data_IF_288332052533
#
_entry.id   IF_288332052533
#
_cell.length_a   1.000
_cell.length_b   1.000
_cell.length_c   1.000
_cell.angle_alpha   90.00
_cell.angle_beta   90.00
_cell.angle_gamma   90.00
#
_symmetry.space_group_name_H-M   'P 1'
#
loop_
_entity.id
_entity.type
_entity.pdbx_description
1 polymer ?
#
# COMPACT_ATOMS: atom_id res chain seq x y z
N UNK A 1 -8.69 25.65 19.69
CA UNK A 1 -9.16 24.21 19.55
C UNK A 1 -7.54 23.79 19.14
N UNK A 2 -6.98 22.69 19.57
CA UNK A 2 -6.14 22.28 18.62
C UNK A 2 -5.48 21.45 17.80
N UNK A 3 -4.17 22.82 17.08
CA UNK A 3 -4.23 22.10 15.71
C UNK A 3 -3.93 20.97 15.29
N UNK A 4 -4.74 20.25 14.35
CA UNK A 4 -4.60 19.00 13.98
C UNK A 4 -3.11 18.94 13.32
N UNK A 5 -2.19 18.16 14.01
CA UNK A 5 -0.84 18.16 12.99
C UNK A 5 -0.68 17.21 11.62
N UNK A 6 -0.54 17.50 10.82
CA UNK A 6 -0.18 16.76 9.60
C UNK A 6 0.69 16.10 9.65
N UNK A 7 1.39 15.99 9.96
CA UNK A 7 2.62 15.31 10.68
C UNK A 7 3.27 14.78 11.72
N UNK A 8 4.04 13.60 11.57
CA UNK A 8 4.06 12.76 12.95
C UNK A 8 2.87 12.71 14.25
N UNK A 9 2.06 12.22 13.46
CA UNK A 9 0.41 12.17 13.92
C UNK A 9 0.84 10.36 14.74
N UNK A 10 0.00 10.31 15.65
CA UNK A 10 0.36 8.41 16.51
C UNK A 10 0.36 7.51 15.97
N UNK A 11 -0.50 7.47 14.33
CA UNK A 11 -0.81 6.52 13.61
C UNK A 11 0.60 6.37 12.92
N UNK A 12 0.88 7.48 12.61
CA UNK A 12 2.56 7.33 11.56
C UNK A 12 3.15 7.06 12.07
N UNK A 13 3.70 7.52 13.69
CA UNK A 13 4.88 6.96 14.58
C UNK A 13 4.71 4.97 14.98
N UNK A 14 3.31 4.68 15.26
CA UNK A 14 3.25 3.46 15.21
C UNK A 14 3.77 3.00 14.20
N UNK A 15 3.35 3.19 12.60
CA UNK A 15 3.81 2.56 11.64
C UNK A 15 5.46 2.50 11.64
N UNK A 16 6.21 3.78 11.73
CA UNK A 16 7.49 4.19 11.71
C UNK A 16 8.15 3.43 12.71
N UNK A 17 7.93 3.07 13.63
CA UNK A 17 8.50 2.31 14.60
C UNK A 17 8.04 0.78 14.89
N UNK A 18 7.55 0.42 14.33
CA UNK A 18 6.78 -0.96 14.24
C UNK A 18 7.64 -1.38 12.75
N UNK A 19 7.73 -0.83 12.05
CA UNK A 19 8.68 -1.08 10.47
C UNK A 19 10.06 -1.25 10.78
N UNK A 20 10.52 -0.05 11.70
CA UNK A 20 12.03 0.21 12.24
C UNK A 20 12.73 -0.99 13.11
N UNK A 21 11.46 -1.21 13.69
CA UNK A 21 12.34 -2.35 14.71
C UNK A 21 12.27 -3.76 13.89
N UNK A 22 11.71 -4.28 12.59
CA UNK A 22 11.87 -5.17 11.58
C UNK A 22 12.89 -5.18 10.99
N UNK A 23 13.62 -4.32 11.10
CA UNK A 23 14.77 -4.04 10.01
C UNK A 23 14.11 -3.25 8.44
N UNK A 24 13.12 -2.60 8.36
CA UNK A 24 13.18 -1.92 7.20
C UNK A 24 13.14 -0.39 7.46
N UNK A 25 14.09 -0.08 6.66
CA UNK A 25 14.37 1.42 6.22
C UNK A 25 13.74 2.76 5.20
N UNK A 26 13.29 3.66 5.69
CA UNK A 26 12.26 4.02 5.01
C UNK A 26 12.85 5.79 4.43
N UNK A 27 12.47 6.64 3.53
CA UNK A 27 12.59 8.14 4.15
C UNK A 27 11.15 8.85 4.29
N UNK A 28 11.26 10.04 4.71
CA UNK A 28 9.81 10.16 5.11
C UNK A 28 9.24 11.68 4.22
N UNK A 29 7.89 11.76 3.85
CA UNK A 29 7.29 12.56 3.41
C UNK A 29 8.09 13.36 2.16
N UNK A 30 8.31 12.50 0.94
CA UNK A 30 8.86 13.34 0.09
C UNK A 30 7.87 14.05 -1.17
N UNK A 31 8.43 14.86 -1.12
CA UNK A 31 7.85 16.51 -1.50
C UNK A 31 7.57 15.86 -3.12
N UNK A 32 8.96 15.04 -3.54
CA UNK A 32 8.65 14.62 -5.12
C UNK A 32 8.17 13.27 -5.77
N UNK A 33 7.02 13.19 -4.45
CA UNK A 33 6.43 11.87 -5.26
C UNK A 33 5.07 12.42 -5.21
N UNK A 34 3.99 12.15 -5.86
CA UNK A 34 2.37 12.08 -5.93
C UNK A 34 2.03 11.86 -4.37
N UNK A 35 0.79 12.62 -3.97
CA UNK A 35 0.59 12.80 -2.54
C UNK A 35 1.13 12.65 -1.38
N UNK A 36 2.50 13.02 -1.50
CA UNK A 36 3.40 13.54 -0.55
C UNK A 36 3.06 11.94 0.65
N UNK A 37 3.64 10.79 0.08
CA UNK A 37 3.31 9.92 0.86
C UNK A 37 4.47 10.12 2.18
N UNK A 38 3.17 9.15 3.15
CA UNK A 38 4.25 9.37 4.59
C UNK A 38 5.15 8.62 5.19
N UNK A 39 5.40 7.08 4.41
CA UNK A 39 6.99 6.66 3.91
C UNK A 39 7.18 6.24 2.63
N UNK A 40 8.66 6.18 2.38
CA UNK A 40 8.95 6.09 1.10
C UNK A 40 10.31 4.55 1.68
N UNK A 41 9.83 3.28 0.79
CA UNK A 41 10.63 2.15 0.75
C UNK A 41 11.30 1.92 -0.25
N UNK A 42 12.31 2.94 -0.75
CA UNK A 42 13.24 2.48 -2.04
C UNK A 42 13.56 1.30 -2.49
N UNK A 43 14.01 0.32 -1.59
CA UNK A 43 14.08 -0.89 -2.00
C UNK A 43 13.22 -1.95 -1.75
N UNK A 44 12.09 -1.63 -1.99
CA UNK A 44 10.59 -1.67 -2.11
C UNK A 44 10.08 -1.57 -3.05
N UNK A 45 10.31 -0.13 -4.03
CA UNK A 45 9.51 0.78 -4.32
C UNK A 45 7.76 1.10 -3.69
N UNK A 46 8.11 1.12 -2.65
CA UNK A 46 6.71 0.90 -2.30
C UNK A 46 6.47 2.46 -1.43
N UNK A 47 5.42 2.94 -1.41
CA UNK A 47 4.80 3.98 -0.41
C UNK A 47 3.98 3.75 -0.04
N UNK A 48 3.84 4.14 1.46
CA UNK A 48 2.98 3.73 2.32
C UNK A 48 2.32 5.04 2.78
N UNK A 49 0.69 5.25 2.79
CA UNK A 49 0.08 5.92 3.08
C UNK A 49 -0.50 5.85 4.53
N UNK A 50 -0.49 6.67 5.59
CA UNK A 50 -1.07 6.13 6.86
C UNK A 50 -2.55 7.24 7.20
N UNK A 51 -3.68 6.71 6.82
CA UNK A 51 -4.42 7.63 6.45
C UNK A 51 -5.66 7.38 7.93
N UNK A 52 -6.05 8.88 8.40
CA UNK A 52 -7.24 9.14 9.14
C UNK A 52 -8.27 8.53 8.82
N UNK A 53 -9.14 7.62 9.21
CA UNK A 53 -10.25 7.01 9.31
C UNK A 53 -11.11 8.01 8.47
N UNK A 54 -12.16 8.91 9.51
CA UNK A 54 -12.75 10.01 9.21
C UNK A 54 -12.30 10.89 7.34
N UNK A 55 -11.24 10.98 7.55
CA UNK A 55 -10.03 12.09 6.44
C UNK A 55 -10.98 11.39 5.10
N UNK A 56 -10.43 10.21 4.93
CA UNK A 56 -10.48 9.62 3.61
C UNK A 56 -11.59 8.37 3.61
N UNK A 57 -12.74 8.77 4.69
CA UNK A 57 -13.87 7.88 4.35
C UNK A 57 -13.69 6.81 4.33
N UNK A 58 -13.08 5.83 5.21
CA UNK A 58 -12.60 4.60 5.22
C UNK A 58 -13.51 3.36 5.84
N UNK A 59 -14.28 2.36 5.09
CA UNK A 59 -14.91 1.62 4.83
C UNK A 59 -16.24 2.45 4.77
N UNK A 60 -16.11 3.67 4.30
CA UNK A 60 -17.69 4.12 3.85
C UNK A 60 -18.08 3.29 2.47
N UNK A 61 -19.32 2.83 2.35
CA UNK A 61 -19.69 2.41 1.26
C UNK A 61 -19.70 3.91 0.22
N UNK A 62 -19.33 3.25 -1.29
CA UNK A 62 -19.45 4.14 -2.13
C UNK A 62 -20.71 4.70 -2.12
N UNK A 63 -20.11 6.41 -2.52
CA UNK A 63 -20.79 7.83 -1.97
C UNK A 63 -22.22 7.89 -2.79
N UNK A 64 -22.36 7.02 -4.04
CA UNK A 64 -23.47 6.82 -4.52
C UNK A 64 -23.71 5.24 -5.18
N UNK A 65 -24.44 4.70 -4.67
CA UNK A 65 -25.10 3.27 -4.85
C UNK A 65 -25.36 2.97 -6.24
N UNK A 66 -25.14 2.10 -6.76
CA UNK A 66 -25.69 1.98 -8.27
C UNK A 66 -27.50 2.26 -8.68
N UNK A 67 -28.45 2.14 -7.71
CA UNK A 67 -29.24 2.23 -7.87
C UNK A 67 -29.98 3.41 -7.54
N UNK A 68 -29.48 4.54 -7.32
CA UNK A 68 -29.49 5.92 -6.88
C UNK A 68 -30.36 5.87 -5.17
N UNK A 69 -29.97 5.01 -4.35
CA UNK A 69 -30.89 5.02 -3.25
C UNK A 69 -29.87 5.60 -2.23
N UNK A 70 -30.82 6.41 -1.10
CA UNK A 70 -30.01 7.41 0.01
C UNK A 70 -28.63 6.10 0.76
N UNK A 71 -27.63 6.55 0.76
CA UNK A 71 -26.82 5.86 1.46
C UNK A 71 -27.07 6.18 3.38
N UNK A 72 -26.72 4.91 3.96
CA UNK A 72 -26.54 5.13 4.87
C UNK A 72 -24.82 4.89 5.93
N UNK A 73 -24.13 6.40 5.73
CA UNK A 73 -23.02 6.40 5.64
C UNK A 73 -22.58 6.66 7.29
N UNK A 74 -23.74 6.13 8.14
CA UNK A 74 -23.42 5.98 9.60
C UNK A 74 -23.23 4.32 9.91
N UNK A 75 -23.09 3.73 9.30
CA UNK A 75 -22.71 1.86 9.44
C UNK A 75 -21.17 1.82 9.62
N UNK A 76 -20.26 3.02 9.38
CA UNK A 76 -18.99 2.68 9.26
C UNK A 76 -18.68 2.55 10.83
N UNK A 77 -18.20 1.81 11.47
CA UNK A 77 -17.74 1.97 13.10
C UNK A 77 -16.60 2.82 13.36
N UNK A 78 -15.56 3.19 12.32
CA UNK A 78 -14.42 3.70 12.17
C UNK A 78 -14.59 5.28 11.55
N UNK A 79 -15.35 5.60 10.68
CA UNK A 79 -15.73 6.71 9.94
C UNK A 79 -17.46 7.12 10.66
N UNK A 80 -17.53 8.10 11.54
CA UNK A 80 -18.72 8.73 11.34
C UNK A 80 -18.88 9.85 10.97
N UNK A 81 -19.39 10.66 10.47
CA UNK A 81 -20.05 11.74 9.78
C UNK A 81 -21.11 12.69 10.60
N UNK A 82 -20.21 13.85 10.92
CA UNK A 82 -21.25 14.43 11.67
C UNK A 82 -22.79 14.78 11.04
N UNK A 83 -23.63 14.68 11.68
CA UNK A 83 -25.03 15.47 11.51
C UNK A 83 -25.09 16.62 10.82
N UNK A 84 -23.91 17.49 11.50
CA UNK A 84 -24.10 18.95 11.47
C UNK A 84 -23.45 19.31 9.96
N UNK A 85 -23.28 19.76 9.31
CA UNK A 85 -22.97 20.34 7.94
C UNK A 85 -22.41 19.28 6.89
N UNK A 86 -23.47 17.72 7.16
CA UNK A 86 -23.71 16.87 6.37
C UNK A 86 -22.82 16.59 4.80
N UNK A 87 -23.74 17.53 4.13
CA UNK A 87 -23.41 17.56 2.82
C UNK A 87 -22.24 18.34 2.35
N UNK A 88 -21.62 19.27 3.10
CA UNK A 88 -20.43 19.25 3.19
C UNK A 88 -18.80 18.52 3.29
N UNK A 89 -19.29 17.94 4.76
CA UNK A 89 -18.42 16.87 4.80
C UNK A 89 -18.12 15.42 3.58
N UNK A 90 -19.66 15.19 3.28
CA UNK A 90 -20.08 14.23 2.28
C UNK A 90 -18.89 14.64 1.00
N UNK A 91 -18.78 16.07 0.90
CA UNK A 91 -18.22 16.51 -0.71
C UNK A 91 -16.71 16.67 0.10
N UNK A 92 -16.44 16.82 1.03
CA UNK A 92 -15.12 17.10 1.46
C UNK A 92 -14.39 15.40 1.41
N UNK A 93 -15.06 14.61 1.94
CA UNK A 93 -14.17 13.18 2.03
C UNK A 93 -14.54 12.89 0.59
N UNK A 94 -14.99 12.70 -0.63
CA UNK A 94 -15.51 12.08 -1.70
C UNK A 94 -13.75 12.66 -2.19
N UNK A 95 -13.73 14.48 -2.24
CA UNK A 95 -12.74 14.92 -3.03
C UNK A 95 -11.24 14.34 -2.52
N UNK A 96 -11.21 14.09 -1.52
CA UNK A 96 -10.27 13.44 -0.27
C UNK A 96 -10.20 12.36 -1.30
N UNK A 97 -10.99 11.08 -1.47
CA UNK A 97 -10.77 10.00 -1.89
C UNK A 97 -10.60 10.21 -3.09
N UNK A 98 -11.37 10.86 -3.81
CA UNK A 98 -11.05 11.20 -5.70
C UNK A 98 -9.09 11.63 -5.63
N UNK A 99 -8.83 12.76 -5.05
CA UNK A 99 -7.86 12.88 -4.61
C UNK A 99 -7.09 11.70 -4.46
N UNK A 100 -6.82 10.65 -3.47
CA UNK A 100 -6.15 9.75 -2.80
C UNK A 100 -6.36 8.64 -4.28
N UNK A 101 -7.15 8.51 -4.71
CA UNK A 101 -7.03 7.53 -5.57
C UNK A 101 -6.30 7.69 -6.92
N UNK A 102 -6.19 9.03 -7.58
CA UNK A 102 -5.48 9.80 -8.45
C UNK A 102 -4.05 9.90 -8.38
N UNK A 103 -3.66 10.20 -7.13
CA UNK A 103 -2.21 10.37 -6.64
C UNK A 103 -1.89 8.74 -6.32
N UNK A 104 -2.26 7.80 -5.89
CA UNK A 104 -2.28 6.04 -6.09
C UNK A 104 -2.19 5.73 -7.63
N UNK A 105 -2.75 6.32 -8.78
CA UNK A 105 -2.68 5.78 -10.15
C UNK A 105 -1.49 6.02 -10.89
N UNK A 106 -0.99 7.96 -10.27
CA UNK A 106 0.55 8.20 -10.32
C UNK A 106 1.43 7.80 -10.27
N UNK A 107 1.58 7.39 -9.16
CA UNK A 107 2.22 6.31 -8.39
C UNK A 107 2.64 5.09 -9.19
N UNK A 108 1.73 4.39 -9.33
CA UNK A 108 1.51 3.06 -10.04
C UNK A 108 2.32 3.72 -11.42
N UNK A 109 1.82 4.26 -11.65
CA UNK A 109 2.35 4.84 -13.61
C UNK A 109 3.87 4.61 -13.45
N UNK A 110 4.46 5.47 -12.64
CA UNK A 110 5.96 5.81 -11.95
C UNK A 110 6.45 4.55 -11.13
N UNK A 111 5.50 3.45 -11.37
CA UNK A 111 6.29 1.71 -10.90
C UNK A 111 6.53 1.80 -9.46
N UNK A 112 5.92 2.39 -8.78
CA UNK A 112 5.64 2.49 -7.21
C UNK A 112 3.71 1.66 -6.65
N UNK A 113 4.17 0.77 -5.97
CA UNK A 113 3.14 -0.01 -4.99
C UNK A 113 3.38 1.00 -4.22
N UNK A 114 1.68 1.12 -3.88
CA UNK A 114 1.40 1.47 -2.76
C UNK A 114 0.23 0.88 -1.67
N UNK A 115 0.45 1.31 -0.32
CA UNK A 115 -0.14 0.36 0.43
C UNK A 115 -0.77 1.48 1.54
N UNK A 116 -2.38 1.49 1.67
CA UNK A 116 -2.88 1.96 2.79
C UNK A 116 -3.06 1.92 4.01
N UNK A 117 -2.92 2.20 4.90
CA UNK A 117 -2.52 1.77 6.39
C UNK A 117 -3.43 2.85 7.28
N UNK A 118 -4.75 1.92 7.94
CA UNK A 118 -5.75 3.31 8.45
C UNK A 118 -5.68 2.41 10.04
N UNK A 119 -6.13 4.07 10.52
CA UNK A 119 -5.85 4.52 11.71
C UNK A 119 -6.73 3.41 12.43
N UNK A 120 -7.95 3.14 12.49
CA UNK A 120 -8.67 2.04 13.08
C UNK A 120 -7.57 0.78 13.10
N UNK A 121 -6.77 0.40 12.24
CA UNK A 121 -6.05 -0.83 12.30
C UNK A 121 -4.75 -1.22 13.31
N UNK A 122 -4.52 0.21 13.65
CA UNK A 122 -3.40 0.54 14.59
C UNK A 122 -3.74 0.55 16.09
N UNK A 123 -4.93 0.68 16.48
CA UNK A 123 -5.49 0.34 17.68
C UNK A 123 -4.97 -0.86 18.20
N UNK A 124 -4.42 -0.62 20.02
CA UNK A 124 -4.02 -1.40 20.63
C UNK A 124 -4.14 -3.25 20.41
N UNK A 125 -5.48 -3.63 19.82
CA UNK A 125 -5.59 -5.14 19.78
C UNK A 125 -5.66 -5.36 18.76
N UNK A 126 -5.31 -4.45 17.50
CA UNK A 126 -4.65 -4.75 16.21
C UNK A 126 -3.21 -4.50 15.43
N UNK A 127 -3.15 -3.69 16.10
CA UNK A 127 -1.56 -2.55 15.48
C UNK A 127 -0.79 -4.04 14.97
N UNK A 128 -0.18 -5.07 15.99
CA UNK A 128 0.45 -5.93 15.85
C UNK A 128 0.32 -7.01 14.79
N UNK A 129 -0.72 -6.97 14.45
CA UNK A 129 -1.31 -8.19 13.47
C UNK A 129 -0.99 -7.34 12.29
N UNK A 130 -1.36 -5.86 11.98
CA UNK A 130 -1.18 -4.83 11.02
C UNK A 130 0.08 -4.68 10.62
N UNK A 131 0.96 -4.89 11.39
CA UNK A 131 2.33 -4.65 11.45
C UNK A 131 2.51 -5.65 10.59
N UNK A 132 2.30 -6.88 11.21
CA UNK A 132 3.02 -8.33 10.56
C UNK A 132 2.74 -8.20 9.68
N UNK A 133 1.44 -8.01 8.59
CA UNK A 133 0.78 -8.03 7.52
C UNK A 133 1.74 -7.17 6.30
N UNK A 134 1.45 -5.88 7.52
CA UNK A 134 2.80 -4.95 6.64
C UNK A 134 4.03 -5.43 6.05
N UNK A 135 4.73 -5.64 6.80
CA UNK A 135 6.10 -6.25 6.42
C UNK A 135 5.85 -7.38 6.29
N UNK A 136 5.15 -8.47 5.87
CA UNK A 136 4.56 -9.44 5.25
C UNK A 136 4.73 -8.99 3.60
N UNK A 137 3.99 -8.41 3.55
CA UNK A 137 3.61 -7.88 1.98
C UNK A 137 4.79 -7.10 1.29
N UNK A 138 5.32 -6.03 2.34
CA UNK A 138 6.64 -5.59 1.55
C UNK A 138 7.67 -6.47 1.40
N UNK A 139 7.96 -7.94 1.88
CA UNK A 139 8.80 -8.70 1.66
C UNK A 139 8.01 -9.60 0.25
N UNK A 140 7.00 -9.37 0.48
CA UNK A 140 6.33 -10.28 -0.85
C UNK A 140 6.52 -9.84 -2.17
N UNK A 141 6.21 -8.17 -2.03
CA UNK A 141 6.43 -7.25 -3.11
C UNK A 141 8.19 -7.56 -3.98
N UNK A 142 9.27 -7.62 -2.76
CA UNK A 142 10.41 -7.60 -3.07
C UNK A 142 10.80 -8.83 -3.56
N UNK A 143 10.21 -9.94 -3.14
CA UNK A 143 9.99 -11.23 -4.10
C UNK A 143 9.27 -11.13 -5.46
N UNK A 144 8.61 -10.66 -5.41
CA UNK A 144 7.89 -10.50 -6.98
C UNK A 144 8.75 -9.71 -8.04
N UNK A 145 9.33 -8.34 -7.74
CA UNK A 145 9.72 -7.65 -8.24
C UNK A 145 11.39 -8.06 -8.71
N UNK A 146 12.14 -9.05 -7.66
CA UNK A 146 13.31 -9.47 -7.70
C UNK A 146 12.84 -11.05 -8.02
N UNK A 147 11.90 -11.48 -8.28
CA UNK A 147 11.75 -12.87 -9.07
C UNK A 147 12.44 -12.81 -10.10
N UNK A 148 13.71 -13.54 -10.07
CA UNK A 148 14.40 -13.77 -11.56
C UNK A 148 13.33 -15.22 -11.96
N UNK A 149 12.57 -14.59 -12.79
CA UNK A 149 12.16 -15.98 -13.41
C UNK A 149 13.19 -16.98 -14.18
N UNK A 150 13.89 -17.94 -13.21
CA UNK A 150 14.43 -18.44 -13.97
C UNK A 150 13.95 -19.33 -14.94
N UNK A 151 14.91 -18.38 -16.41
CA UNK A 151 14.61 -19.36 -17.77
C UNK A 151 15.00 -21.08 -17.13
N UNK A 152 13.61 -21.70 -17.41
CA UNK A 152 13.42 -22.61 -17.06
C UNK A 152 14.86 -23.49 -17.83
N UNK A 153 15.71 -24.51 -16.66
CA UNK A 153 17.27 -25.04 -17.14
C UNK A 153 17.03 -25.57 -18.05
N UNK A 154 17.13 -25.20 -19.55
CA UNK A 154 17.37 -25.87 -20.52
C UNK A 154 18.13 -27.04 -20.32
N UNK A 155 18.52 -27.75 -19.67
CA UNK A 155 19.18 -28.86 -19.89
C UNK A 155 19.68 -29.26 -21.29
N UNK A 156 21.68 -28.75 -21.12
CA UNK A 156 21.86 -29.07 -22.12
C UNK A 156 21.75 -30.58 -22.76
N UNK A 157 20.81 -31.03 -23.16
CA UNK A 157 20.13 -32.03 -23.79
C UNK A 157 20.53 -31.84 -25.37
N UNK A 158 20.84 -31.04 -25.82
CA UNK A 158 21.31 -30.70 -27.19
C UNK A 158 22.96 -30.77 -27.17
N UNK A 159 23.84 -30.31 -26.10
CA UNK A 159 25.80 -30.52 -26.09
C UNK A 159 25.72 -31.73 -25.66
N UNK A 160 25.36 -31.88 -24.87
CA UNK A 160 25.34 -33.86 -24.25
C UNK A 160 25.14 -34.63 -25.46
N UNK A 161 23.91 -34.26 -26.01
CA UNK A 161 23.47 -35.36 -27.46
C UNK A 161 24.84 -34.96 -28.57
N UNK A 162 24.98 -33.45 -28.47
CA UNK A 162 26.52 -33.56 -29.65
C UNK A 162 27.83 -34.06 -29.18
N UNK A 163 28.02 -34.49 -28.35
CA UNK A 163 29.10 -34.97 -27.30
C UNK A 163 28.95 -36.72 -27.55
N UNK A 164 27.90 -37.09 -27.43
CA UNK A 164 27.80 -38.52 -27.10
C UNK A 164 27.76 -38.84 -28.72
N UNK A 165 27.17 -38.40 -29.71
CA UNK A 165 27.69 -38.38 -31.46
C UNK A 165 29.21 -37.96 -31.64
N UNK A 166 29.48 -37.21 -31.20
CA UNK A 166 31.32 -37.14 -31.75
C UNK A 166 31.85 -37.96 -31.17
N UNK A 167 31.62 -38.85 -30.01
CA UNK A 167 32.63 -39.86 -30.10
C UNK A 167 32.11 -41.04 -30.31
N UNK A 168 30.90 -41.18 -31.02
CA UNK A 168 30.66 -42.33 -31.79
C UNK A 168 31.44 -42.58 -32.88
N UNK A 169 31.66 -41.56 -33.41
CA UNK A 169 32.18 -41.02 -35.09
C UNK A 169 33.99 -41.05 -34.55
N UNK A 170 34.08 -41.40 -34.08
CA UNK A 170 35.72 -41.86 -33.17
C UNK A 170 36.12 -42.66 -32.77
N UNK A 171 34.89 -43.51 -32.62
CA UNK A 171 35.28 -45.41 -32.81
C UNK A 171 35.28 -46.55 -33.86
#
# INVERSE_FOLDING_TARGET
>A
MAAIRSKDTKPEMIVRRGLWSRGFRYRLNSPRLPGHPDLVLRKYRTCIFVNGCFWHGHRSLPLTPPDGGELDLTSSECCKIPKTNREFWVAKIRRNQERDKEEQRRLAEMGWHCITVWECELKPSKREETLKSLAFTLNRIWLEDHAVIGKPYQRQEEEDRNYLRAAEEEA
#
